data_IF_729878149879
#
_entry.id   IF_729878149879
#
_cell.length_a   1.000
_cell.length_b   1.000
_cell.length_c   1.000
_cell.angle_alpha   90.00
_cell.angle_beta   90.00
_cell.angle_gamma   90.00
#
_symmetry.space_group_name_H-M   'P 1'
#
loop_
_entity.id
_entity.type
_entity.pdbx_description
1 polymer ?
#
# COMPACT_ATOMS: atom_id res chain seq x y z
N UNK A 1 -58.73 53.39 35.76
CA UNK A 1 -57.93 53.43 34.93
C UNK A 1 -56.42 52.90 35.21
N UNK A 2 -56.19 51.74 34.27
CA UNK A 2 -54.89 50.86 34.53
C UNK A 2 -54.25 50.74 33.60
N UNK A 3 -52.65 51.12 33.42
CA UNK A 3 -51.80 51.20 32.24
C UNK A 3 -51.12 49.64 33.02
N UNK A 4 -51.12 49.01 31.62
CA UNK A 4 -50.36 47.95 31.85
C UNK A 4 -48.95 48.08 31.66
N UNK A 5 -47.94 47.36 32.16
CA UNK A 5 -46.77 47.32 32.05
C UNK A 5 -46.18 46.07 31.16
N UNK A 6 -45.58 45.65 30.13
CA UNK A 6 -44.82 44.83 28.71
C UNK A 6 -43.26 44.57 29.69
N UNK A 7 -43.76 43.79 30.27
CA UNK A 7 -41.89 43.19 30.70
C UNK A 7 -41.83 42.84 29.47
N UNK A 8 -40.68 43.23 28.87
CA UNK A 8 -39.50 42.90 27.70
C UNK A 8 -38.98 41.70 28.05
N UNK A 9 -39.32 40.56 27.64
CA UNK A 9 -38.09 39.61 27.91
C UNK A 9 -36.73 39.57 26.54
N UNK A 10 -35.59 39.85 27.07
CA UNK A 10 -34.29 39.48 26.21
C UNK A 10 -33.98 38.66 26.33
N UNK A 11 -33.96 37.69 24.85
CA UNK A 11 -33.60 36.68 24.44
C UNK A 11 -32.26 36.45 24.27
N UNK A 12 -31.18 35.92 25.41
CA UNK A 12 -30.12 35.60 25.49
C UNK A 12 -29.79 34.86 24.31
N UNK A 13 -29.00 35.00 23.02
CA UNK A 13 -28.54 34.48 22.24
C UNK A 13 -27.18 33.86 22.77
N UNK A 14 -26.85 32.58 22.00
CA UNK A 14 -25.53 31.91 22.65
C UNK A 14 -24.57 32.01 21.92
N UNK A 15 -23.30 32.56 22.14
CA UNK A 15 -22.23 33.44 22.20
C UNK A 15 -21.48 32.01 21.71
N UNK A 16 -21.26 31.71 20.33
CA UNK A 16 -20.78 31.20 19.42
C UNK A 16 -19.12 31.21 20.10
N UNK A 17 -18.43 30.44 20.59
CA UNK A 17 -16.90 30.85 20.71
C UNK A 17 -15.99 31.05 19.77
N UNK A 18 -14.71 32.22 19.72
CA UNK A 18 -14.50 32.62 18.54
C UNK A 18 -12.89 31.72 18.48
N UNK A 19 -12.91 31.39 17.09
CA UNK A 19 -11.73 30.16 17.12
C UNK A 19 -9.98 31.29 16.87
N UNK A 20 -9.49 30.00 18.48
CA UNK A 20 -7.61 30.51 18.64
C UNK A 20 -7.16 31.12 17.47
N UNK A 21 -7.03 32.24 17.41
CA UNK A 21 -5.99 32.46 16.12
C UNK A 21 -4.67 31.84 15.59
N UNK A 22 -4.09 31.08 16.91
CA UNK A 22 -2.80 30.74 16.74
C UNK A 22 -3.24 29.64 15.96
N UNK A 23 -4.18 28.92 16.57
CA UNK A 23 -4.53 27.56 15.64
C UNK A 23 -4.68 27.43 14.31
N UNK A 24 -5.33 28.55 13.74
CA UNK A 24 -5.67 29.28 12.65
C UNK A 24 -4.58 29.55 11.22
N UNK A 25 -3.42 30.51 11.99
CA UNK A 25 -2.09 30.22 11.68
C UNK A 25 -1.33 29.27 11.25
N UNK A 26 -1.88 28.08 12.15
CA UNK A 26 -0.56 26.83 11.62
C UNK A 26 -1.25 26.26 10.51
N UNK A 27 -2.48 26.10 10.30
CA UNK A 27 -3.49 25.35 9.56
C UNK A 27 -3.02 26.29 8.13
N UNK A 28 -2.99 27.79 8.18
CA UNK A 28 -2.90 28.69 7.16
C UNK A 28 -1.74 28.35 6.43
N UNK A 29 -0.72 27.73 6.79
CA UNK A 29 0.59 28.08 6.67
C UNK A 29 0.66 26.24 6.21
N UNK A 30 0.23 25.70 6.79
CA UNK A 30 0.30 24.16 6.20
C UNK A 30 -0.31 24.03 4.75
N UNK A 31 -1.58 24.92 4.83
CA UNK A 31 -2.50 24.87 3.56
C UNK A 31 -1.19 25.74 2.18
N UNK A 32 -0.89 26.75 2.78
CA UNK A 32 -0.45 27.53 1.84
C UNK A 32 1.06 26.64 1.35
N UNK A 33 2.01 25.67 2.39
CA UNK A 33 3.18 24.82 1.63
C UNK A 33 2.02 24.27 0.63
N UNK A 34 1.21 23.94 0.98
CA UNK A 34 0.47 22.27 -0.18
C UNK A 34 0.38 22.89 -1.12
N UNK A 35 -0.63 24.01 -1.08
CA UNK A 35 -0.65 24.88 -2.43
C UNK A 35 0.75 25.27 -3.21
N UNK A 36 1.85 25.73 -2.12
CA UNK A 36 2.88 26.23 -3.02
C UNK A 36 3.14 24.79 -3.79
N UNK A 37 3.89 23.59 -3.04
CA UNK A 37 3.93 22.40 -3.73
C UNK A 37 2.98 21.85 -5.03
N UNK A 38 1.30 22.05 -4.75
CA UNK A 38 1.06 21.64 -5.64
C UNK A 38 0.36 22.79 -7.16
N UNK A 39 1.05 23.88 -6.97
CA UNK A 39 1.23 25.12 -7.79
C UNK A 39 2.75 24.41 -8.20
N UNK A 40 3.51 24.35 -7.57
CA UNK A 40 5.16 24.36 -8.42
C UNK A 40 4.96 22.76 -9.58
N UNK A 41 4.08 21.67 -8.77
CA UNK A 41 4.21 20.36 -9.29
C UNK A 41 2.69 20.54 -10.72
N UNK A 42 2.00 21.30 -10.85
CA UNK A 42 1.09 22.00 -11.39
C UNK A 42 1.85 22.54 -12.58
N UNK A 43 2.77 23.64 -12.44
CA UNK A 43 3.51 24.32 -13.65
C UNK A 43 4.25 22.95 -14.01
N UNK A 44 4.90 22.77 -13.40
CA UNK A 44 5.95 20.91 -13.95
C UNK A 44 5.26 20.08 -15.46
N UNK A 45 4.00 19.80 -14.34
CA UNK A 45 3.39 18.64 -15.53
C UNK A 45 2.58 19.77 -16.79
N UNK A 46 2.48 20.58 -16.66
CA UNK A 46 0.96 21.23 -17.99
C UNK A 46 3.13 21.42 -19.13
N UNK A 47 4.07 21.28 -18.76
CA UNK A 47 5.02 21.76 -19.55
C UNK A 47 5.82 20.30 -20.16
N UNK A 48 5.44 19.32 -19.86
CA UNK A 48 5.98 17.86 -19.66
C UNK A 48 4.89 16.57 -20.20
N UNK A 49 4.24 16.94 -20.84
CA UNK A 49 3.44 15.76 -21.05
C UNK A 49 4.04 15.03 -22.54
N UNK A 50 4.54 16.25 -23.13
CA UNK A 50 5.66 15.72 -24.53
C UNK A 50 6.83 15.25 -24.14
N UNK A 51 7.43 16.09 -23.10
CA UNK A 51 8.76 15.51 -22.56
C UNK A 51 8.87 14.32 -21.67
N UNK A 52 7.32 14.44 -21.15
CA UNK A 52 7.31 12.98 -20.24
C UNK A 52 7.39 11.72 -20.90
N UNK A 53 7.42 11.09 -22.39
CA UNK A 53 7.85 9.88 -22.82
C UNK A 53 9.57 9.59 -23.20
N UNK A 54 9.95 10.64 -23.47
CA UNK A 54 11.18 10.27 -23.57
C UNK A 54 12.37 10.39 -22.32
N UNK A 55 11.88 11.24 -21.20
CA UNK A 55 12.33 11.30 -19.92
C UNK A 55 11.62 10.03 -18.55
N UNK A 56 10.71 9.40 -19.53
CA UNK A 56 10.49 8.56 -19.14
C UNK A 56 11.21 6.87 -19.56
N UNK A 57 11.82 6.72 -20.48
CA UNK A 57 12.46 6.26 -20.84
C UNK A 57 14.09 6.24 -20.31
N UNK A 58 14.34 7.35 -20.66
CA UNK A 58 16.06 7.85 -19.39
C UNK A 58 15.71 7.63 -18.10
N UNK A 59 15.03 8.16 -17.37
CA UNK A 59 14.45 7.63 -16.06
C UNK A 59 14.10 6.09 -15.41
N UNK A 60 13.94 5.52 -16.52
CA UNK A 60 13.89 3.85 -16.34
C UNK A 60 15.49 2.88 -16.09
N UNK A 61 16.35 3.81 -16.11
CA UNK A 61 17.56 3.10 -15.94
C UNK A 61 17.96 3.62 -14.63
N UNK A 62 17.32 4.43 -14.32
CA UNK A 62 18.01 5.38 -12.83
C UNK A 62 17.01 4.64 -11.76
N UNK A 63 16.16 3.77 -11.44
CA UNK A 63 15.43 3.40 -10.66
C UNK A 63 16.33 2.31 -9.99
N UNK A 64 16.36 2.23 -8.47
CA UNK A 64 17.23 1.12 -7.58
C UNK A 64 16.77 0.01 -7.71
N UNK A 65 15.87 -1.05 -8.49
CA UNK A 65 15.41 -2.15 -9.20
C UNK A 65 14.77 -2.00 -10.12
N UNK A 66 15.22 -2.95 -11.13
CA UNK A 66 15.04 -3.44 -12.42
C UNK A 66 13.72 -4.17 -12.67
N UNK A 67 12.92 -4.02 -13.97
CA UNK A 67 11.77 -4.50 -13.52
C UNK A 67 12.12 -6.21 -13.60
N UNK A 68 13.47 -6.65 -14.61
CA UNK A 68 13.53 -7.80 -14.00
C UNK A 68 13.47 -8.34 -13.10
N UNK A 69 14.20 -7.65 -12.13
CA UNK A 69 14.37 -7.69 -10.02
C UNK A 69 13.06 -7.85 -9.52
N UNK A 70 12.27 -6.51 -9.91
CA UNK A 70 10.68 -7.00 -9.22
C UNK A 70 9.91 -8.30 -10.27
N UNK A 71 10.06 -8.52 -10.70
CA UNK A 71 9.52 -9.80 -11.67
C UNK A 71 9.55 -11.26 -10.97
N UNK A 72 11.30 -11.09 -10.75
CA UNK A 72 11.79 -12.44 -10.28
C UNK A 72 11.42 -12.60 -8.82
N UNK A 73 11.38 -11.39 -8.45
CA UNK A 73 11.32 -11.38 -6.55
C UNK A 73 9.45 -11.83 -6.90
N UNK A 74 8.61 -11.07 -7.30
CA UNK A 74 7.28 -11.70 -7.06
C UNK A 74 6.96 -13.55 -7.38
N UNK A 75 8.08 -13.65 -8.33
CA UNK A 75 7.91 -15.52 -8.19
C UNK A 75 8.00 -15.67 -6.62
N UNK A 76 9.19 -15.48 -5.90
CA UNK A 76 9.29 -15.99 -4.58
C UNK A 76 7.72 -15.65 -3.93
N UNK A 77 7.43 -15.20 -3.82
CA UNK A 77 5.42 -15.09 -3.30
C UNK A 77 4.91 -16.13 -3.64
N UNK A 78 5.28 -17.00 -4.81
CA UNK A 78 4.13 -18.39 -4.62
C UNK A 78 4.47 -19.01 -3.75
N UNK A 79 3.13 -19.84 -3.35
CA UNK A 79 3.07 -20.61 -3.06
C UNK A 79 1.66 -21.33 -3.21
N UNK A 80 2.84 -22.86 -4.14
CA UNK A 80 1.91 -23.46 -4.70
C UNK A 80 1.68 -24.75 -4.01
N UNK A 81 -0.15 -24.69 -4.04
CA UNK A 81 -0.42 -26.23 -3.80
C UNK A 81 -1.46 -26.74 -4.79
N UNK A 82 -1.05 -28.41 -4.46
CA UNK A 82 -2.29 -28.69 -5.54
C UNK A 82 -3.63 -29.05 -4.88
N UNK A 83 -4.17 -28.87 -5.88
CA UNK A 83 -6.01 -28.67 -5.15
C UNK A 83 -6.84 -28.56 -6.85
N UNK A 84 -7.97 -29.19 -6.25
CA UNK A 84 -8.89 -29.33 -7.77
C UNK A 84 -8.98 -30.62 -8.42
N UNK A 85 -9.40 -31.18 -9.45
CA UNK A 85 -9.79 -32.22 -10.01
C UNK A 85 -8.30 -32.95 -10.50
N UNK A 86 -7.96 -34.13 -9.89
CA UNK A 86 -6.66 -34.78 -10.88
C UNK A 86 -6.87 -34.58 -12.36
N UNK A 87 -5.84 -34.43 -13.03
CA UNK A 87 -5.64 -34.27 -14.12
C UNK A 87 -3.95 -34.39 -14.22
N UNK A 88 -3.07 -34.07 -13.41
CA UNK A 88 -1.59 -34.15 -13.82
C UNK A 88 -1.75 -35.45 -14.01
N UNK A 89 -0.66 -36.28 -14.32
CA UNK A 89 0.07 -37.61 -13.94
C UNK A 89 1.09 -37.57 -13.31
N UNK A 90 0.97 -38.11 -12.23
CA UNK A 90 2.03 -38.64 -11.04
C UNK A 90 2.86 -39.65 -11.99
N UNK A 91 3.98 -39.29 -12.44
CA UNK A 91 5.04 -40.44 -13.06
C UNK A 91 5.42 -41.31 -12.27
N UNK A 92 5.93 -41.05 -11.06
CA UNK A 92 6.31 -42.03 -9.97
C UNK A 92 5.61 -42.65 -9.08
N UNK A 93 4.24 -42.68 -8.68
CA UNK A 93 3.03 -43.11 -8.35
C UNK A 93 2.93 -44.56 -9.23
N UNK A 94 2.73 -43.94 -11.00
CA UNK A 94 2.33 -44.30 -12.06
C UNK A 94 3.14 -45.60 -12.27
N UNK A 95 4.35 -45.42 -12.12
CA UNK A 95 5.81 -46.46 -12.56
C UNK A 95 5.76 -47.13 -10.56
N UNK A 96 5.78 -46.82 -10.24
CA UNK A 96 5.25 -47.79 -9.05
C UNK A 96 4.22 -48.81 -9.20
N UNK A 97 2.61 -48.09 -9.64
CA UNK A 97 1.57 -49.01 -9.36
C UNK A 97 2.01 -50.21 -10.90
N UNK A 98 2.85 -49.91 -12.18
CA UNK A 98 3.30 -50.67 -13.02
C UNK A 98 4.51 -51.65 -12.27
N UNK A 99 5.16 -51.39 -11.25
CA UNK A 99 6.11 -52.26 -11.20
C UNK A 99 5.31 -53.04 -10.33
N UNK A 100 4.37 -53.11 -9.28
CA UNK A 100 3.79 -53.74 -8.53
C UNK A 100 3.00 -54.67 -8.84
N UNK A 101 2.17 -54.39 -10.38
CA UNK A 101 0.79 -55.36 -10.54
C UNK A 101 1.59 -56.15 -12.02
N UNK A 102 2.67 -55.51 -12.58
CA UNK A 102 2.95 -56.41 -13.88
C UNK A 102 2.50 -55.60 -15.08
N UNK A 103 1.51 -54.71 -14.97
CA UNK A 103 0.33 -54.08 -16.02
C UNK A 103 0.16 -52.48 -15.45
N UNK A 104 0.31 -52.05 -16.56
CA UNK A 104 -0.42 -50.40 -16.78
C UNK A 104 -2.18 -50.22 -16.09
N UNK A 105 -3.07 -51.17 -15.29
CA UNK A 105 -4.31 -50.25 -15.00
C UNK A 105 -5.17 -49.17 -15.49
N UNK A 106 -4.52 -48.20 -14.69
CA UNK A 106 -4.52 -46.76 -14.75
C UNK A 106 -3.41 -45.92 -14.65
N UNK A 107 -3.51 -44.66 -15.06
CA UNK A 107 -2.56 -43.78 -14.59
C UNK A 107 -2.79 -43.06 -13.31
N UNK A 108 -1.68 -42.73 -12.31
CA UNK A 108 -2.40 -41.87 -11.44
C UNK A 108 -2.61 -40.68 -11.54
N UNK A 109 -3.19 -39.80 -11.08
CA UNK A 109 -3.70 -38.66 -11.50
C UNK A 109 -3.49 -37.35 -10.07
N UNK A 110 -2.87 -36.32 -10.05
CA UNK A 110 -2.75 -35.32 -8.83
C UNK A 110 -3.32 -34.61 -9.37
N UNK A 111 -4.09 -33.69 -8.44
CA UNK A 111 -4.61 -32.42 -8.88
C UNK A 111 -3.63 -31.48 -9.24
N UNK A 112 -3.82 -30.40 -9.96
CA UNK A 112 -3.06 -29.46 -10.58
C UNK A 112 -2.56 -28.56 -9.50
N UNK A 113 -1.28 -27.61 -9.70
CA UNK A 113 -0.60 -26.92 -8.65
C UNK A 113 -1.10 -25.73 -8.60
N UNK A 114 -1.83 -24.80 -8.13
CA UNK A 114 -2.15 -23.62 -8.37
C UNK A 114 -1.60 -23.03 -7.58
N UNK A 115 -0.78 -21.27 -7.78
CA UNK A 115 -0.55 -20.42 -6.35
C UNK A 115 -1.86 -19.89 -5.50
N UNK A 116 -1.70 -19.86 -4.92
CA UNK A 116 -2.40 -19.63 -3.59
C UNK A 116 -2.46 -18.47 -3.33
N UNK A 117 -1.22 -17.79 -3.39
CA UNK A 117 -1.01 -16.34 -2.72
C UNK A 117 -1.67 -15.33 -3.04
N UNK A 118 -2.21 -14.36 -2.26
CA UNK A 118 -2.61 -13.32 -2.17
C UNK A 118 -1.91 -12.04 -1.78
N UNK A 119 -1.78 -11.11 -3.07
CA UNK A 119 -1.18 -9.92 -2.61
C UNK A 119 -1.88 -8.45 -2.58
N UNK A 120 -1.97 -8.30 -1.73
CA UNK A 120 -2.40 -6.92 -1.46
C UNK A 120 -1.38 -5.57 -1.45
N UNK A 121 -1.21 -4.81 -1.88
CA UNK A 121 -0.66 -3.50 -2.75
C UNK A 121 -0.92 -2.22 -2.24
N UNK A 122 -0.77 -1.42 -1.45
CA UNK A 122 -1.30 -0.69 -0.65
C UNK A 122 0.34 0.64 -0.84
N UNK A 123 -0.46 1.14 -1.63
CA UNK A 123 0.92 2.49 -2.30
C UNK A 123 -0.12 4.23 -1.86
N UNK A 124 0.87 4.59 -1.31
CA UNK A 124 0.99 5.99 -0.81
C UNK A 124 1.14 7.06 -1.83
N UNK A 125 0.25 7.82 -2.22
CA UNK A 125 0.30 8.86 -3.29
C UNK A 125 0.20 9.90 -2.89
N UNK A 126 0.69 10.98 -3.48
CA UNK A 126 0.46 12.45 -3.24
C UNK A 126 1.97 12.92 -2.02
N UNK A 127 1.75 14.37 -1.97
CA UNK A 127 3.14 14.93 -1.27
C UNK A 127 4.18 14.35 -1.34
N UNK A 128 5.36 14.17 -0.50
CA UNK A 128 6.31 13.49 -0.56
C UNK A 128 6.20 12.32 -1.28
N UNK A 129 5.36 11.45 -1.34
CA UNK A 129 5.26 10.52 -2.87
C UNK A 129 5.27 10.72 -4.00
N UNK A 130 5.15 12.01 -4.63
CA UNK A 130 4.99 12.50 -6.07
C UNK A 130 6.62 11.78 -6.80
N UNK A 131 7.59 11.92 -6.31
CA UNK A 131 8.85 11.67 -6.92
C UNK A 131 9.11 10.26 -6.81
N UNK A 132 8.09 9.07 -6.62
CA UNK A 132 7.98 8.07 -6.46
C UNK A 132 7.05 7.30 -7.40
N UNK A 133 6.20 8.06 -7.85
CA UNK A 133 5.46 7.44 -8.79
C UNK A 133 5.36 6.67 -9.71
N UNK A 134 6.68 7.13 -10.54
CA UNK A 134 7.05 5.68 -11.68
C UNK A 134 8.12 4.66 -11.37
N UNK A 135 7.86 4.86 -9.94
CA UNK A 135 8.76 3.40 -9.08
C UNK A 135 6.89 2.64 -8.45
N UNK A 136 6.02 3.49 -8.12
CA UNK A 136 5.00 2.72 -7.38
C UNK A 136 4.46 2.21 -8.87
N UNK A 137 4.62 2.96 -9.59
CA UNK A 137 3.74 2.63 -10.91
C UNK A 137 4.35 0.79 -11.73
N UNK A 138 5.61 0.81 -11.90
CA UNK A 138 6.65 0.05 -12.46
C UNK A 138 6.25 -1.13 -10.98
N UNK A 139 6.22 -1.12 -9.41
CA UNK A 139 5.68 -2.44 -8.32
C UNK A 139 4.40 -3.01 -9.06
N UNK A 140 3.42 -1.74 -9.54
CA UNK A 140 2.40 -2.20 -9.87
C UNK A 140 2.22 -3.01 -11.19
N UNK A 141 2.55 -2.80 -12.06
CA UNK A 141 2.68 -3.59 -13.57
C UNK A 141 3.35 -5.21 -13.31
N UNK A 142 4.74 -4.69 -12.39
CA UNK A 142 5.44 -6.02 -12.36
C UNK A 142 4.60 -7.12 -11.85
N UNK A 143 4.30 -6.24 -10.72
CA UNK A 143 3.70 -7.46 -9.93
C UNK A 143 2.73 -8.22 -10.79
N UNK A 144 1.32 -7.25 -11.27
CA UNK A 144 0.50 -7.78 -12.07
C UNK A 144 0.86 -8.78 -13.30
N UNK A 145 2.14 -8.71 -14.36
CA UNK A 145 2.35 -8.89 -15.00
C UNK A 145 3.69 -10.22 -14.69
N UNK A 146 4.39 -10.16 -13.95
CA UNK A 146 5.25 -10.85 -13.57
C UNK A 146 5.01 -11.78 -12.59
N UNK A 147 4.11 -12.05 -11.39
CA UNK A 147 4.03 -12.71 -10.24
C UNK A 147 3.25 -13.73 -10.67
N UNK A 148 2.67 -14.01 -11.41
CA UNK A 148 1.95 -14.97 -11.97
C UNK A 148 0.96 -15.31 -10.14
N UNK A 149 0.30 -14.45 -9.37
CA UNK A 149 -0.24 -14.50 -8.48
C UNK A 149 -1.67 -15.16 -8.22
N UNK A 150 -1.92 -15.60 -7.22
CA UNK A 150 -3.11 -16.78 -7.33
C UNK A 150 -4.08 -15.47 -7.64
N UNK A 151 -4.13 -14.36 -6.54
CA UNK A 151 -5.15 -12.50 -6.33
C UNK A 151 -4.37 -11.76 -6.14
N UNK A 152 -4.21 -10.36 -7.03
CA UNK A 152 -3.33 -9.41 -6.75
C UNK A 152 -4.84 -8.44 -6.51
N UNK A 153 -4.59 -7.58 -5.49
CA UNK A 153 -5.51 -6.35 -5.15
C UNK A 153 -4.39 -5.24 -4.85
N UNK A 154 -4.88 -3.85 -5.55
CA UNK A 154 -4.08 -2.72 -5.28
C UNK A 154 -4.95 -1.41 -4.67
N UNK A 155 -4.87 -1.12 -3.66
CA UNK A 155 -5.40 0.28 -3.12
C UNK A 155 -4.08 1.03 -2.95
N UNK A 156 -5.03 2.36 -2.91
CA UNK A 156 -4.13 3.84 -2.73
C UNK A 156 -4.35 4.23 -1.68
N UNK A 157 -3.86 5.33 -1.09
CA UNK A 157 -4.13 5.58 0.28
C UNK A 157 -3.26 7.43 0.41
N UNK A 158 -3.37 8.34 1.18
CA UNK A 158 -2.79 9.09 1.47
C UNK A 158 -2.11 9.12 2.66
N UNK A 159 -0.97 9.46 2.89
CA UNK A 159 -0.07 9.73 4.73
C UNK A 159 -0.22 8.31 5.42
N UNK A 160 -1.38 7.98 5.53
CA UNK A 160 -1.81 6.92 6.47
C UNK A 160 -3.60 6.59 5.96
N UNK A 161 -3.39 5.18 6.05
CA UNK A 161 -4.81 4.36 5.93
C UNK A 161 -5.63 4.67 6.98
N UNK A 162 -6.59 5.57 7.18
CA UNK A 162 -7.53 5.83 8.43
C UNK A 162 -8.62 4.81 8.05
N UNK A 163 -9.81 5.45 7.69
CA UNK A 163 -11.04 4.72 7.64
C UNK A 163 -11.10 4.56 6.11
N UNK A 164 -10.75 5.21 5.21
CA UNK A 164 -10.89 4.40 3.77
C UNK A 164 -9.86 4.36 3.10
N UNK A 165 -9.25 3.54 2.09
CA UNK A 165 -8.50 3.62 1.05
C UNK A 165 -8.81 3.09 -0.72
N UNK A 166 -8.50 3.59 -1.53
CA UNK A 166 -8.70 4.01 -2.84
C UNK A 166 -8.26 3.01 -3.81
N UNK A 167 -9.34 2.43 -4.46
CA UNK A 167 -8.81 1.36 -6.09
C UNK A 167 -8.85 2.36 -7.43
N UNK A 168 -8.44 3.44 -7.12
CA UNK A 168 -7.90 4.11 -8.05
C UNK A 168 -7.31 5.01 -7.36
N UNK A 169 -6.25 5.79 -8.28
CA UNK A 169 -5.05 6.81 -8.12
C UNK A 169 -5.41 7.76 -7.98
N UNK A 170 -6.49 8.33 -7.99
CA UNK A 170 -7.36 9.66 -7.80
C UNK A 170 -8.10 9.83 -6.76
N UNK A 171 -8.48 8.99 -6.23
CA UNK A 171 -9.40 8.94 -4.72
C UNK A 171 -10.62 9.26 -4.78
N UNK A 172 -11.02 8.57 -6.17
CA UNK A 172 -12.75 8.77 -6.69
C UNK A 172 -13.74 7.01 -6.29
N UNK A 173 -12.67 6.24 -6.00
CA UNK A 173 -13.31 5.21 -5.52
C UNK A 173 -13.11 4.76 -4.04
N UNK A 174 -13.42 5.07 -2.95
CA UNK A 174 -13.46 5.05 -1.80
C UNK A 174 -13.98 3.87 -1.50
N UNK A 175 -13.38 3.15 -0.48
CA UNK A 175 -13.53 1.95 0.55
C UNK A 175 -13.18 1.87 0.95
N UNK A 176 -14.21 1.60 2.51
CA UNK A 176 -13.65 1.34 3.69
C UNK A 176 -12.43 0.05 4.57
N UNK A 177 -11.81 0.45 4.85
CA UNK A 177 -10.73 -0.50 5.38
C UNK A 177 -11.12 -2.12 6.16
N UNK A 178 -12.48 -1.77 6.76
CA UNK A 178 -12.90 -2.95 7.48
C UNK A 178 -13.64 -3.66 6.59
N UNK A 179 -14.18 -3.46 5.51
CA UNK A 179 -14.66 -4.07 4.73
C UNK A 179 -13.72 -4.90 3.67
N UNK A 180 -12.35 -4.15 3.32
CA UNK A 180 -11.35 -4.60 2.04
C UNK A 180 -10.88 -5.46 3.32
N UNK A 181 -10.37 -5.32 4.67
CA UNK A 181 -9.60 -6.08 5.53
C UNK A 181 -10.54 -7.65 5.82
N UNK A 182 -11.89 -7.66 5.56
CA UNK A 182 -12.55 -8.71 5.87
C UNK A 182 -13.24 -9.34 4.67
N UNK A 183 -12.41 -9.54 3.88
CA UNK A 183 -12.39 -9.71 2.16
C UNK A 183 -10.91 -10.77 2.28
N UNK A 184 -10.23 -10.50 3.06
CA UNK A 184 -8.60 -11.01 2.85
C UNK A 184 -8.87 -11.99 3.85
N UNK A 185 -7.89 -12.92 3.20
CA UNK A 185 -7.43 -14.57 3.94
C UNK A 185 -6.36 -14.99 3.96
N UNK A 186 -6.25 -14.68 5.52
CA UNK A 186 -5.21 -14.77 6.58
C UNK A 186 -3.83 -15.46 6.43
N UNK A 187 -4.16 -17.07 6.13
CA UNK A 187 -2.99 -17.93 5.52
C UNK A 187 -2.83 -17.39 4.17
N UNK A 188 -3.34 -16.89 3.57
CA UNK A 188 -2.82 -16.36 1.82
C UNK A 188 -2.36 -14.99 1.39
N UNK A 189 -2.48 -14.10 2.50
CA UNK A 189 -2.76 -12.81 1.85
C UNK A 189 -1.20 -12.51 2.63
N UNK A 190 -0.42 -11.89 1.69
CA UNK A 190 0.59 -10.71 1.68
C UNK A 190 0.32 -9.59 1.88
N UNK A 191 0.82 -8.65 2.18
CA UNK A 191 0.74 -7.17 2.39
C UNK A 191 1.93 -5.88 2.16
N UNK A 192 2.03 -5.77 1.03
CA UNK A 192 3.43 -4.63 0.88
C UNK A 192 2.57 -3.38 0.95
N UNK A 193 2.99 -2.85 1.72
CA UNK A 193 3.09 -1.37 1.65
C UNK A 193 3.93 -0.52 1.53
N UNK A 194 4.15 0.33 0.33
CA UNK A 194 5.02 1.20 -0.74
C UNK A 194 4.75 3.06 -0.04
N UNK A 195 5.45 3.02 0.66
CA UNK A 195 5.37 4.87 1.41
C UNK A 195 6.42 5.17 2.21
N UNK A 196 7.15 6.65 1.84
CA UNK A 196 7.85 6.99 2.45
C UNK A 196 8.06 6.73 4.51
N UNK A 197 6.97 7.16 4.52
CA UNK A 197 6.82 6.96 6.06
C UNK A 197 7.05 8.00 6.89
N UNK A 198 7.02 8.85 6.14
CA UNK A 198 7.41 10.43 6.87
C UNK A 198 8.94 10.84 6.50
N UNK A 199 9.63 9.96 5.85
CA UNK A 199 10.90 10.20 6.02
C UNK A 199 11.59 11.62 5.26
N UNK A 200 10.67 11.39 4.13
CA UNK A 200 11.18 12.46 3.08
C UNK A 200 10.97 13.92 3.79
N UNK A 201 9.76 13.97 4.35
CA UNK A 201 9.70 15.31 5.24
C UNK A 201 10.54 15.25 6.33
N UNK A 202 10.98 14.67 6.90
CA UNK A 202 11.79 14.52 8.37
C UNK A 202 10.89 15.03 9.48
N UNK A 203 11.36 14.61 10.67
CA UNK A 203 10.67 15.02 11.79
C UNK A 203 9.70 13.91 12.45
N UNK A 204 9.25 14.49 13.79
CA UNK A 204 8.29 12.97 14.20
C UNK A 204 6.72 13.59 14.22
N UNK A 205 6.14 12.51 13.75
CA UNK A 205 4.17 12.83 13.86
C UNK A 205 3.81 12.11 14.94
N UNK A 206 3.64 12.50 15.65
CA UNK A 206 2.84 11.17 16.78
C UNK A 206 1.37 10.71 16.23
N UNK A 207 0.70 11.98 15.65
CA UNK A 207 -1.01 11.47 15.42
C UNK A 207 -0.93 10.00 14.27
N UNK A 208 0.08 10.30 13.13
CA UNK A 208 0.38 9.76 12.05
C UNK A 208 1.03 8.16 12.90
N UNK A 209 1.86 8.42 13.43
CA UNK A 209 2.57 6.92 14.39
C UNK A 209 1.54 6.33 14.97
N UNK A 210 0.44 6.96 15.34
CA UNK A 210 -0.57 6.31 16.39
C UNK A 210 -1.59 5.49 15.23
N UNK A 211 -1.96 6.01 14.30
CA UNK A 211 -2.96 6.09 13.04
C UNK A 211 -2.37 4.40 12.38
N UNK A 212 -0.96 4.73 11.82
CA UNK A 212 -0.33 3.59 11.36
C UNK A 212 -0.41 2.41 12.47
N UNK A 213 -0.13 2.96 13.46
CA UNK A 213 0.07 1.49 14.58
C UNK A 213 -1.39 0.65 14.49
N UNK A 214 -2.37 1.59 14.76
CA UNK A 214 -3.80 0.79 15.35
C UNK A 214 -4.57 0.22 13.67
N UNK A 215 -4.15 1.38 12.51
CA UNK A 215 -3.94 0.01 10.85
C UNK A 215 -3.52 -1.21 11.08
N UNK A 216 -1.89 -0.97 11.50
CA UNK A 216 -1.11 -2.47 11.42
C UNK A 216 -1.85 -3.10 11.97
N UNK A 217 -2.13 -2.87 13.31
CA UNK A 217 -2.49 -3.96 14.27
C UNK A 217 -3.58 -4.96 14.14
N UNK A 218 -4.67 -4.06 13.45
CA UNK A 218 -6.05 -4.50 12.75
C UNK A 218 -5.72 -5.46 11.38
N UNK A 219 -4.65 -5.05 10.50
CA UNK A 219 -4.39 -5.73 9.39
C UNK A 219 -3.68 -7.00 9.76
N UNK A 220 -2.78 -7.23 10.53
CA UNK A 220 -1.63 -8.26 11.03
C UNK A 220 -3.00 -9.12 11.55
N UNK A 221 -3.95 -9.18 12.09
CA UNK A 221 -4.80 -9.97 12.17
C UNK A 221 -5.83 -10.84 11.10
N UNK A 222 -5.52 -10.24 9.78
CA UNK A 222 -6.07 -10.89 8.45
C UNK A 222 -5.44 -10.90 7.85
N UNK A 223 -3.93 -11.30 7.82
CA UNK A 223 -2.89 -11.15 7.06
C UNK A 223 -1.55 -11.84 7.42
N UNK A 224 -1.29 -12.86 6.19
CA UNK A 224 0.24 -14.01 6.70
C UNK A 224 1.36 -13.31 7.02
N UNK A 225 1.83 -12.21 6.31
CA UNK A 225 2.50 -10.86 7.05
C UNK A 225 2.43 -9.64 6.59
N UNK A 226 3.07 -8.53 6.34
CA UNK A 226 2.76 -7.00 6.43
C UNK A 226 4.47 -6.71 6.68
N UNK A 227 4.83 -5.97 5.26
CA UNK A 227 6.15 -6.18 5.03
C UNK A 227 6.10 -4.10 4.66
N UNK A 228 6.74 -3.40 4.54
CA UNK A 228 6.86 -2.24 4.27
C UNK A 228 8.34 -1.70 3.70
N UNK A 229 7.63 -0.99 2.00
CA UNK A 229 8.74 -0.82 0.98
C UNK A 229 8.79 0.85 1.51
N UNK A 230 9.97 1.16 1.83
CA UNK A 230 10.18 2.89 1.56
C UNK A 230 11.75 3.26 0.68
N UNK A 231 10.76 4.14 -0.29
CA UNK A 231 11.74 4.74 -1.20
C UNK A 231 12.91 5.42 -0.83
N UNK A 232 12.65 5.93 0.59
CA UNK A 232 13.96 6.85 1.06
C UNK A 232 15.25 5.77 1.57
N UNK A 233 16.46 6.31 1.70
CA UNK A 233 17.33 5.54 2.33
C UNK A 233 17.32 5.61 3.72
N UNK A 234 17.81 4.41 4.47
CA UNK A 234 17.55 3.85 5.51
C UNK A 234 18.18 4.57 6.88
N UNK A 235 19.19 5.21 6.14
CA UNK A 235 20.07 6.56 7.13
C UNK A 235 18.76 7.87 6.79
N UNK A 236 17.79 7.67 6.12
CA UNK A 236 16.83 9.10 6.20
C UNK A 236 15.82 8.73 7.01
N UNK A 237 15.69 7.36 8.21
CA UNK A 237 14.64 6.93 8.58
C UNK A 237 14.95 7.35 10.28
N UNK A 238 16.16 7.36 10.08
CA UNK A 238 16.28 7.58 12.28
C UNK A 238 15.78 9.11 12.29
N UNK A 239 15.77 9.40 13.48
CA UNK A 239 14.79 10.27 14.25
C UNK A 239 13.81 11.05 13.55
N UNK A 240 12.75 10.26 12.84
CA UNK A 240 12.10 10.60 12.11
C UNK A 240 10.40 9.51 11.92
N UNK A 241 9.63 9.86 11.82
CA UNK A 241 8.06 9.33 12.26
C UNK A 241 8.20 7.96 10.90
N UNK A 242 8.85 7.66 10.30
CA UNK A 242 9.61 6.73 9.43
C UNK A 242 10.54 5.54 10.40
N UNK A 243 11.51 5.67 10.96
CA UNK A 243 11.85 5.35 12.00
C UNK A 243 11.28 4.70 13.26
N UNK A 244 9.92 5.35 13.89
CA UNK A 244 9.11 4.40 14.72
C UNK A 244 8.14 3.82 13.94
N UNK A 245 7.41 3.65 12.72
CA UNK A 245 6.88 2.57 12.11
C UNK A 245 7.67 2.14 11.87
N UNK A 246 9.09 1.75 11.45
CA UNK A 246 9.87 0.98 11.28
C UNK A 246 10.28 -0.38 12.37
N UNK A 247 9.81 0.18 13.90
CA UNK A 247 9.96 -0.45 15.04
C UNK A 247 8.32 -1.63 15.01
N UNK A 248 7.04 -1.26 14.23
CA UNK A 248 5.98 -1.94 13.84
C UNK A 248 5.99 -2.94 13.54
N UNK A 249 6.82 -2.03 12.09
CA UNK A 249 6.64 -3.54 10.95
C UNK A 249 7.92 -3.50 10.15
N UNK A 250 8.35 -4.83 10.00
CA UNK A 250 9.16 -4.89 9.04
C UNK A 250 9.22 -4.18 7.52
N UNK A 251 10.32 -2.94 7.78
CA UNK A 251 10.26 -2.12 7.08
C UNK A 251 11.91 -1.94 6.00
N UNK A 252 11.94 -2.26 4.87
CA UNK A 252 12.93 -2.22 3.93
C UNK A 252 13.00 -1.14 2.97
N UNK A 253 14.40 -0.48 2.89
CA UNK A 253 14.16 0.32 1.36
C UNK A 253 14.22 -0.44 0.12
N UNK A 254 13.97 0.51 -0.47
CA UNK A 254 13.97 0.13 -1.94
C UNK A 254 15.25 -0.22 -2.51
N UNK A 255 15.47 -1.86 -2.92
CA UNK A 255 16.64 -1.83 -3.31
C UNK A 255 16.49 -3.46 -3.71
N UNK A 256 17.32 -4.07 -4.65
CA UNK A 256 17.46 -5.42 -5.12
C UNK A 256 17.13 -6.34 -3.72
N UNK A 257 17.93 -5.97 -2.86
CA UNK A 257 17.43 -6.67 -1.06
C UNK A 257 17.22 -6.44 -0.22
N UNK A 258 16.10 -5.15 -0.36
CA UNK A 258 14.74 -4.77 0.56
C UNK A 258 14.05 -5.17 0.22
N UNK A 259 13.58 -5.51 -1.98
CA UNK A 259 12.78 -6.00 -2.31
C UNK A 259 12.78 -7.94 -1.73
N UNK A 260 14.00 -8.01 -2.13
CA UNK A 260 14.13 -10.27 -1.70
C UNK A 260 12.94 -10.06 -0.01
N UNK A 261 13.59 -9.26 0.72
CA UNK A 261 13.59 -9.23 2.04
C UNK A 261 12.25 -8.82 2.51
N UNK A 262 11.78 -7.97 1.97
CA UNK A 262 10.02 -7.77 1.93
C UNK A 262 9.39 -9.07 1.48
N UNK A 263 9.59 -9.60 0.76
CA UNK A 263 9.12 -10.92 0.75
C UNK A 263 9.16 -12.31 0.97
N UNK A 264 10.83 -12.41 1.85
CA UNK A 264 10.85 -13.28 2.21
C UNK A 264 11.02 -13.16 3.49
N UNK A 265 10.28 -12.20 4.37
CA UNK A 265 9.85 -11.39 5.65
C UNK A 265 8.05 -12.42 6.20
#
# INVERSE_FOLDING_TARGET
>A
MQRRNRSNRESAEPSIPEPNPAVTSELLHEIEDEVQVAQAVRQVTSSHEEISREHLLLSADYLPVTQRQMKQNWRYLRRLVREGIPTELDIDATINQLGRYGILLEPVLLPRRVNRTELLLLIDLDGSMVPFHSLSHRLVETAQRGGRLGKFNIYYFHNCPDEYIYRDSYHQKAELIKDVLNRLRQERTVVLIFSDGGAARGGLNSERIKLTETFLNQLKQHVRYVAWLNPMPRKRWLGTTAGEIASLVPMFEVSRRGLSGAIDA
#
